data_IF_526781922672
#
_entry.id   IF_526781922672
#
_cell.length_a   1.000
_cell.length_b   1.000
_cell.length_c   1.000
_cell.angle_alpha   90.00
_cell.angle_beta   90.00
_cell.angle_gamma   90.00
#
_symmetry.space_group_name_H-M   'P 1'
#
loop_
_entity.id
_entity.type
_entity.pdbx_description
1 polymer ?
#
# COMPACT_ATOMS: atom_id res chain seq x y z
N UNK A 1 -3.74 -11.71 2.83
CA UNK A 1 -3.90 -10.47 2.28
C UNK A 1 -2.51 -10.26 1.14
N UNK A 2 -2.82 -9.92 0.03
CA UNK A 2 -1.50 -9.90 -1.07
C UNK A 2 -0.89 -8.65 -0.59
N UNK A 3 0.28 -8.89 -0.57
CA UNK A 3 0.79 -7.78 -0.23
C UNK A 3 2.12 -7.95 -1.11
N UNK A 4 2.45 -6.67 -2.02
CA UNK A 4 3.16 -6.67 -3.16
C UNK A 4 4.37 -5.97 -2.94
N UNK A 5 6.02 -6.35 -3.15
CA UNK A 5 6.85 -5.30 -2.90
C UNK A 5 6.30 -3.91 -4.19
N UNK A 6 6.94 -2.91 -3.43
CA UNK A 6 6.71 -1.33 -4.20
C UNK A 6 7.42 -1.61 -5.62
N UNK A 7 8.17 -2.55 -5.75
CA UNK A 7 8.82 -3.11 -7.10
C UNK A 7 7.55 -3.61 -7.99
N UNK A 8 6.77 -4.13 -7.46
CA UNK A 8 6.10 -5.30 -8.67
C UNK A 8 4.81 -4.43 -8.50
N UNK A 9 4.37 -3.29 -8.32
CA UNK A 9 3.22 -2.80 -8.85
C UNK A 9 2.95 -2.30 -9.94
N UNK A 10 2.04 -2.84 -10.47
CA UNK A 10 1.68 -2.32 -11.61
C UNK A 10 0.99 -0.49 -12.27
N UNK A 11 2.03 0.00 -12.47
CA UNK A 11 1.76 1.58 -12.89
C UNK A 11 0.10 1.51 -13.36
N UNK A 12 -0.54 0.43 -13.75
CA UNK A 12 -2.20 0.80 -14.33
C UNK A 12 -3.14 0.10 -13.14
N UNK A 13 -2.11 -0.49 -12.66
CA UNK A 13 -3.44 -1.06 -11.20
C UNK A 13 -3.06 -0.07 -10.27
N UNK A 14 -2.14 0.86 -10.49
CA UNK A 14 -1.80 1.81 -8.96
C UNK A 14 -3.41 2.09 -8.38
N UNK A 15 -3.72 2.49 -7.49
CA UNK A 15 -4.53 3.90 -6.25
C UNK A 15 -4.43 4.54 -5.43
N UNK A 16 -4.29 5.28 -5.20
CA UNK A 16 -4.45 6.38 -4.63
C UNK A 16 -5.17 5.45 -3.09
N UNK A 17 -4.59 6.27 -2.01
CA UNK A 17 -5.06 5.69 -0.02
C UNK A 17 -4.71 4.22 0.14
N UNK A 18 -4.09 3.44 -0.85
CA UNK A 18 -3.61 1.86 0.07
C UNK A 18 -2.81 2.14 0.63
N UNK A 19 -3.03 1.38 1.85
CA UNK A 19 -1.95 1.35 2.66
C UNK A 19 -0.62 0.22 2.62
N UNK A 20 0.08 1.39 2.86
CA UNK A 20 1.41 1.13 3.07
C UNK A 20 2.42 0.78 4.46
N UNK A 21 2.53 -0.48 4.15
CA UNK A 21 2.71 -1.35 5.74
C UNK A 21 4.47 -2.10 5.48
N UNK A 22 5.17 -2.05 6.27
CA UNK A 22 6.45 -2.69 6.74
C UNK A 22 5.94 -4.26 6.77
N UNK A 23 7.41 -4.93 7.01
CA UNK A 23 7.41 -6.55 6.69
C UNK A 23 6.97 -6.76 7.83
N UNK A 24 6.36 -6.12 9.05
CA UNK A 24 6.03 -7.17 10.19
C UNK A 24 4.49 -6.24 10.17
N UNK A 25 3.58 -5.75 9.06
CA UNK A 25 2.13 -5.62 9.07
C UNK A 25 1.85 -3.97 9.58
N UNK A 26 3.30 -3.72 10.14
CA UNK A 26 2.71 -2.15 10.82
C UNK A 26 2.35 -1.43 9.46
N UNK A 27 1.16 -0.81 9.45
CA UNK A 27 1.17 0.87 8.71
C UNK A 27 1.83 1.96 9.03
N UNK A 28 2.33 2.19 7.66
CA UNK A 28 3.53 3.98 7.78
C UNK A 28 2.71 4.72 7.38
N UNK A 29 1.64 4.51 6.31
CA UNK A 29 1.03 5.53 5.26
C UNK A 29 0.07 5.48 4.40
N UNK A 30 -0.38 5.83 3.44
CA UNK A 30 -1.02 5.76 2.28
C UNK A 30 0.14 6.05 0.66
N UNK A 31 -0.49 5.18 -0.05
CA UNK A 31 0.18 5.65 -1.45
C UNK A 31 -0.73 6.79 -1.54
N UNK A 32 0.13 7.94 -2.80
CA UNK A 32 -0.10 9.21 -3.13
C UNK A 32 -0.20 9.14 -4.48
N UNK A 33 1.39 8.95 -5.07
CA UNK A 33 0.77 9.22 -6.50
C UNK A 33 1.98 7.97 -6.80
N UNK A 34 2.38 8.26 -8.22
CA UNK A 34 3.59 7.52 -9.11
C UNK A 34 4.03 8.29 -9.98
N UNK A 35 5.58 8.32 -10.16
CA UNK A 35 6.19 8.88 -10.74
C UNK A 35 7.72 8.14 -11.31
N UNK A 36 8.35 8.53 -12.48
CA UNK A 36 9.25 7.97 -12.76
C UNK A 36 8.87 7.08 -14.31
N UNK A 37 10.18 6.14 -14.69
CA UNK A 37 9.26 6.21 -15.86
C UNK A 37 8.81 4.46 -16.06
N UNK A 38 7.59 4.05 -16.88
CA UNK A 38 7.36 3.42 -16.98
C UNK A 38 7.68 1.93 -16.50
N UNK A 39 8.83 1.70 -16.73
CA UNK A 39 9.81 -0.04 -16.73
C UNK A 39 10.06 0.36 -15.07
N UNK A 40 9.98 1.51 -14.45
CA UNK A 40 11.06 1.31 -13.31
C UNK A 40 10.14 2.56 -12.53
N UNK A 41 8.52 2.43 -11.98
CA UNK A 41 7.89 3.56 -10.94
C UNK A 41 8.50 3.68 -9.57
N UNK A 42 8.82 4.69 -9.12
CA UNK A 42 8.71 4.99 -8.00
C UNK A 42 7.04 5.41 -7.34
N UNK A 43 6.66 4.92 -6.30
CA UNK A 43 5.78 5.10 -5.46
C UNK A 43 5.53 6.20 -4.66
N UNK A 44 4.94 7.63 -4.43
CA UNK A 44 5.01 8.64 -3.41
C UNK A 44 3.76 7.92 -2.37
N UNK A 45 4.89 7.88 -1.06
CA UNK A 45 3.77 7.87 0.17
C UNK A 45 3.23 8.73 0.41
N UNK A 46 2.34 9.60 1.25
CA UNK A 46 2.37 9.94 2.50
C UNK A 46 2.58 9.43 3.41
N UNK A 47 3.28 9.51 4.37
CA UNK A 47 3.59 9.16 6.02
C UNK A 47 2.39 9.08 6.66
N UNK A 48 1.89 8.52 8.02
CA UNK A 48 1.07 8.62 8.69
C UNK A 48 2.40 9.64 9.83
N UNK A 49 1.91 10.74 10.83
CA UNK A 49 1.84 11.08 11.82
C UNK A 49 3.71 10.18 12.88
N UNK A 50 4.67 10.91 12.39
CA UNK A 50 5.64 9.61 13.59
C UNK A 50 5.65 8.64 12.70
N UNK A 51 5.11 7.88 11.19
CA UNK A 51 6.54 7.21 10.94
C UNK A 51 7.75 7.04 10.97
N UNK A 52 8.01 6.16 11.03
CA UNK A 52 9.64 5.72 11.20
C UNK A 52 9.55 4.64 9.86
N UNK A 53 10.66 4.93 8.90
CA UNK A 53 11.18 4.04 7.92
C UNK A 53 12.45 3.86 7.75
N UNK A 54 13.31 2.65 7.81
CA UNK A 54 14.67 2.81 7.76
C UNK A 54 15.23 2.44 6.52
N UNK A 55 15.83 2.93 5.52
CA UNK A 55 16.27 3.20 4.19
C UNK A 55 16.58 1.81 3.45
N UNK A 56 16.67 0.61 3.92
CA UNK A 56 16.76 -0.71 3.49
C UNK A 56 15.58 -1.70 3.72
N UNK A 57 14.60 -0.99 4.49
CA UNK A 57 13.39 -1.69 4.74
C UNK A 57 12.49 -1.63 3.45
N UNK A 58 11.82 -3.01 3.27
CA UNK A 58 11.28 -3.38 1.85
C UNK A 58 9.79 -3.23 2.61
N UNK A 59 9.37 -2.21 2.16
CA UNK A 59 7.54 -1.66 2.09
C UNK A 59 7.04 -2.08 0.97
N UNK A 60 5.24 -2.46 1.38
CA UNK A 60 4.62 -2.93 1.05
C UNK A 60 3.32 -2.65 1.01
N UNK A 61 2.47 -2.76 -0.37
CA UNK A 61 1.22 -1.84 -0.62
C UNK A 61 -0.35 -3.07 -0.58
N UNK A 62 -0.97 -2.60 0.18
CA UNK A 62 -2.09 -4.00 0.90
C UNK A 62 -2.32 -3.33 -0.75
N UNK A 63 -3.16 -4.37 -1.55
CA UNK A 63 -3.64 -4.64 -2.68
C UNK A 63 -5.51 -5.21 -1.72
N UNK A 64 -5.54 -4.76 -1.04
CA UNK A 64 -7.70 -5.56 -1.21
C UNK A 64 -8.70 -4.74 -1.24
N UNK A 65 -9.67 -4.73 -1.88
CA UNK A 65 -11.37 -4.31 -1.56
C UNK A 65 -11.45 -5.60 -0.15
N UNK A 66 -11.78 -4.46 0.90
CA UNK A 66 -12.13 -5.09 2.14
C UNK A 66 -13.48 -5.52 1.50
N UNK A 67 -13.84 -7.37 1.59
CA UNK A 67 -15.11 -7.52 1.86
C UNK A 67 -16.44 -6.59 1.84
N UNK A 68 -17.26 -6.23 1.65
CA UNK A 68 -18.40 -5.76 2.21
C UNK A 68 -18.63 -6.66 3.31
N UNK A 69 -18.65 -5.78 4.78
CA UNK A 69 -19.12 -6.23 6.13
C UNK A 69 -20.79 -6.88 5.26
N UNK A 70 -20.93 -8.14 5.39
CA UNK A 70 -22.53 -8.59 5.17
C UNK A 70 -22.80 -8.49 6.21
N UNK A 71 -23.94 -7.64 7.15
CA UNK A 71 -24.58 -7.47 8.23
C UNK A 71 -24.69 -8.84 8.44
N UNK A 72 -25.04 -9.86 9.01
CA UNK A 72 -25.69 -10.92 9.88
C UNK A 72 -26.55 -10.64 10.36
N UNK A 73 -27.65 -10.36 9.29
CA UNK A 73 -29.23 -10.01 9.43
C UNK A 73 -29.86 -11.37 9.63
N UNK A 74 -29.45 -11.74 11.09
CA UNK A 74 -30.06 -13.36 11.27
C UNK A 74 -31.92 -12.46 12.03
N UNK A 75 -32.10 -13.60 11.22
CA UNK A 75 -33.70 -13.47 11.81
C UNK A 75 -34.30 -14.11 12.53
#
# INVERSE_FOLDING_TARGET
MLVLRVGDLDPRGFRRGLAVLTGDGRRIGTTYDVIGGVRSPYVVVRLDPGAEVRGDEELYVALRPSPPSRGRRRR
#
